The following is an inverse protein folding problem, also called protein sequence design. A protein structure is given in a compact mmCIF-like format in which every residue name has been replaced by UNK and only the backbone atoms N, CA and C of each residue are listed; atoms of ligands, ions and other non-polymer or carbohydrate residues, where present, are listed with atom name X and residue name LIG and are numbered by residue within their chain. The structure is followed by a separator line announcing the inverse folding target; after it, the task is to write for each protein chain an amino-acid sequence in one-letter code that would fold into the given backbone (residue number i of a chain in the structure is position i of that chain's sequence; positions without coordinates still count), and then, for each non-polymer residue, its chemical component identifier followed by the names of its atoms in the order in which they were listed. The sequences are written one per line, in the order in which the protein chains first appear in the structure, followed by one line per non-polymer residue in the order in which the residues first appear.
data_IF_708769076277
#
_entry.id   IF_708769076277
#
_cell.length_a   1.000
_cell.length_b   1.000
_cell.length_c   1.000
_cell.angle_alpha   90.00
_cell.angle_beta   90.00
_cell.angle_gamma   90.00
#
_symmetry.space_group_name_H-M   'P 1'
#
loop_
_entity.id
_entity.type
_entity.pdbx_description
1 polymer ?
#
# COMPACT_ATOMS: atom_id res chain seq x y z
N UNK A 1 -19.66 -63.57 -43.60
CA UNK A 1 -20.15 -61.77 -43.17
C UNK A 1 -20.14 -60.62 -42.32
N UNK A 2 -20.75 -61.60 -41.19
CA UNK A 2 -20.26 -60.90 -40.37
C UNK A 2 -19.70 -60.91 -39.16
N UNK A 3 -18.26 -61.30 -39.50
CA UNK A 3 -16.95 -60.84 -38.94
C UNK A 3 -16.40 -59.49 -39.66
N UNK A 4 -16.48 -59.44 -40.84
CA UNK A 4 -15.74 -58.47 -41.59
C UNK A 4 -17.08 -56.69 -41.11
N UNK A 5 -18.30 -57.21 -40.95
CA UNK A 5 -19.00 -56.03 -40.20
C UNK A 5 -18.41 -55.43 -39.15
N UNK A 6 -18.31 -56.37 -38.50
CA UNK A 6 -17.80 -55.84 -37.19
C UNK A 6 -15.96 -55.47 -37.23
N UNK A 7 -15.80 -55.87 -37.73
CA UNK A 7 -13.80 -55.26 -37.72
C UNK A 7 -14.38 -54.06 -38.51
N UNK A 8 -15.04 -53.52 -39.16
CA UNK A 8 -15.13 -52.33 -39.76
C UNK A 8 -16.01 -51.73 -38.78
N UNK A 9 -17.18 -51.85 -37.71
CA UNK A 9 -17.54 -51.20 -36.51
C UNK A 9 -16.32 -51.08 -35.64
N UNK A 10 -15.74 -51.80 -35.14
CA UNK A 10 -14.99 -51.67 -34.39
C UNK A 10 -13.43 -50.60 -34.77
N UNK A 11 -13.29 -50.40 -36.36
CA UNK A 11 -12.24 -49.67 -36.58
C UNK A 11 -12.96 -48.02 -37.27
N UNK A 12 -14.30 -48.29 -36.67
CA UNK A 12 -15.02 -46.75 -36.94
C UNK A 12 -14.92 -46.02 -35.72
N UNK A 13 -15.25 -47.08 -34.21
CA UNK A 13 -15.34 -46.77 -33.31
C UNK A 13 -14.01 -46.00 -32.54
N UNK A 14 -12.82 -46.94 -32.67
CA UNK A 14 -11.84 -46.22 -32.71
C UNK A 14 -11.16 -45.49 -33.20
N UNK A 15 -11.31 -44.70 -34.34
CA UNK A 15 -11.49 -44.02 -35.40
C UNK A 15 -12.04 -42.66 -34.52
N UNK A 16 -13.63 -42.85 -33.90
CA UNK A 16 -14.07 -41.82 -33.41
C UNK A 16 -13.59 -41.42 -31.84
N UNK A 17 -13.09 -42.61 -31.10
CA UNK A 17 -12.54 -42.19 -29.61
C UNK A 17 -11.20 -41.55 -30.13
N UNK A 18 -10.45 -42.02 -31.06
CA UNK A 18 -9.18 -41.12 -31.31
C UNK A 18 -9.57 -39.62 -31.50
N UNK A 19 -10.39 -39.34 -32.32
CA UNK A 19 -11.15 -37.64 -32.12
C UNK A 19 -11.66 -37.33 -31.37
N UNK A 20 -12.59 -37.58 -30.88
CA UNK A 20 -12.76 -37.49 -29.30
C UNK A 20 -11.83 -37.51 -27.78
N UNK A 21 -11.00 -38.09 -27.90
CA UNK A 21 -9.58 -37.57 -27.76
C UNK A 21 -8.42 -36.81 -27.77
N UNK A 22 -8.49 -36.37 -29.01
CA UNK A 22 -7.76 -35.55 -29.72
C UNK A 22 -8.81 -34.04 -28.93
N UNK A 23 -10.35 -33.74 -29.36
CA UNK A 23 -10.51 -32.77 -28.98
C UNK A 23 -10.92 -32.48 -27.66
N UNK A 24 -10.75 -33.30 -26.62
CA UNK A 24 -10.73 -33.58 -25.14
C UNK A 24 -9.36 -32.35 -24.97
N UNK A 25 -8.23 -33.13 -25.18
CA UNK A 25 -6.51 -32.91 -24.94
C UNK A 25 -6.97 -31.36 -24.97
N UNK A 26 -7.15 -30.91 -26.19
CA UNK A 26 -7.21 -29.12 -26.96
C UNK A 26 -8.19 -28.89 -25.43
N UNK A 27 -9.29 -28.81 -25.21
CA UNK A 27 -10.18 -28.51 -23.81
C UNK A 27 -9.31 -28.34 -22.84
N UNK A 28 -8.87 -29.12 -22.48
CA UNK A 28 -8.14 -29.17 -21.58
C UNK A 28 -6.85 -28.53 -20.92
N UNK A 29 -5.94 -28.50 -22.46
CA UNK A 29 -5.20 -27.87 -22.34
C UNK A 29 -5.97 -26.30 -22.30
N UNK A 30 -6.33 -25.60 -23.12
CA UNK A 30 -6.99 -24.51 -22.77
C UNK A 30 -7.60 -24.07 -21.38
N UNK A 31 -8.32 -24.99 -21.02
CA UNK A 31 -8.49 -24.54 -19.41
C UNK A 31 -7.80 -24.47 -18.55
N UNK A 32 -6.64 -25.13 -18.76
CA UNK A 32 -5.60 -24.89 -17.87
C UNK A 32 -4.73 -24.18 -17.83
N UNK A 33 -4.31 -23.29 -19.30
CA UNK A 33 -3.94 -21.88 -19.65
C UNK A 33 -4.75 -20.61 -18.96
N UNK A 34 -6.36 -20.61 -18.88
CA UNK A 34 -7.36 -20.07 -18.47
C UNK A 34 -7.12 -19.99 -17.03
N UNK A 35 -6.74 -21.04 -16.27
CA UNK A 35 -7.17 -21.26 -14.75
C UNK A 35 -5.70 -20.36 -14.18
N UNK A 36 -4.33 -20.48 -15.23
CA UNK A 36 -3.16 -20.70 -14.54
C UNK A 36 -3.17 -18.74 -14.77
N UNK A 37 -4.14 -17.86 -15.82
CA UNK A 37 -4.23 -16.62 -16.01
C UNK A 37 -4.80 -15.98 -14.82
N UNK A 38 -6.27 -16.50 -14.89
CA UNK A 38 -6.77 -16.31 -13.44
C UNK A 38 -6.14 -16.54 -12.03
N UNK A 39 -5.17 -17.14 -11.92
CA UNK A 39 -4.16 -17.63 -10.63
C UNK A 39 -3.78 -16.05 -10.62
N UNK A 40 -2.92 -15.72 -11.53
CA UNK A 40 -2.16 -14.63 -11.65
C UNK A 40 -2.73 -13.45 -11.68
N UNK A 41 -4.37 -13.27 -12.14
CA UNK A 41 -5.08 -12.00 -12.05
C UNK A 41 -5.61 -11.78 -10.34
N UNK A 42 -5.61 -13.19 -9.44
CA UNK A 42 -6.21 -13.13 -8.54
C UNK A 42 -4.72 -13.00 -7.41
N UNK A 43 -4.11 -13.43 -7.35
CA UNK A 43 -2.44 -13.11 -6.93
C UNK A 43 -2.03 -11.74 -6.79
N UNK A 44 -2.30 -10.80 -8.19
CA UNK A 44 -2.34 -9.27 -8.32
C UNK A 44 -3.22 -8.57 -7.65
N UNK A 45 -4.51 -9.05 -7.61
CA UNK A 45 -5.57 -8.26 -7.20
C UNK A 45 -5.67 -8.26 -5.77
N UNK A 46 -4.95 -9.05 -4.90
CA UNK A 46 -4.65 -9.55 -3.66
C UNK A 46 -3.38 -8.92 -3.00
N UNK A 47 -2.43 -8.68 -4.03
CA UNK A 47 -1.35 -7.51 -3.76
C UNK A 47 -1.75 -6.05 -3.62
N UNK A 48 -2.86 -6.07 -5.11
CA UNK A 48 -2.64 -4.31 -4.84
C UNK A 48 -4.04 -3.92 -3.40
N UNK A 49 -5.10 -4.89 -3.28
CA UNK A 49 -5.87 -4.26 -2.44
C UNK A 49 -4.67 -4.55 -0.84
N UNK A 50 -3.58 -5.44 -0.70
CA UNK A 50 -2.96 -5.39 0.28
C UNK A 50 -2.23 -3.52 0.51
N UNK A 51 -2.00 -2.91 -0.69
CA UNK A 51 -1.14 -1.58 -0.61
C UNK A 51 -2.21 -0.87 -0.19
N UNK A 52 -3.23 -1.20 -1.02
CA UNK A 52 -4.18 0.55 -0.63
C UNK A 52 -4.90 0.31 0.71
N UNK A 53 -4.81 -0.87 1.43
CA UNK A 53 -5.54 -1.10 3.02
C UNK A 53 -3.92 -0.58 3.73
N UNK A 54 -3.01 -0.43 3.33
CA UNK A 54 -1.95 -0.10 4.09
C UNK A 54 -1.86 1.82 3.34
N UNK A 55 -1.97 1.83 2.52
CA UNK A 55 -2.04 3.20 2.25
C UNK A 55 -3.30 4.24 3.16
N UNK A 56 -4.58 3.23 3.34
CA UNK A 56 -5.95 4.10 3.35
C UNK A 56 -5.43 4.52 4.90
N UNK A 57 -4.81 2.87 6.15
CA UNK A 57 -4.42 3.08 6.88
C UNK A 57 -3.53 4.45 7.66
N UNK A 58 -1.98 4.74 6.71
CA UNK A 58 -1.93 5.88 6.71
C UNK A 58 -2.46 6.93 6.42
N UNK A 59 -3.12 7.37 5.54
CA UNK A 59 -3.83 8.66 5.76
C UNK A 59 -4.80 8.70 6.66
N UNK A 60 -5.17 7.71 7.05
CA UNK A 60 -6.37 7.74 8.28
C UNK A 60 -5.72 8.01 9.57
N UNK A 61 -4.63 7.64 9.89
CA UNK A 61 -3.85 8.08 11.16
C UNK A 61 -3.48 9.72 11.06
N UNK A 62 -2.56 9.64 9.27
CA UNK A 62 -2.31 11.41 9.14
C UNK A 62 -3.72 12.20 9.41
N UNK A 63 -4.74 11.92 9.14
CA UNK A 63 -6.68 12.67 9.49
C UNK A 63 -6.69 12.63 10.72
N UNK A 64 -6.51 11.85 11.43
CA UNK A 64 -6.65 12.20 13.10
C UNK A 64 -5.79 12.80 13.68
N UNK A 65 -4.16 12.43 13.50
CA UNK A 65 -3.58 13.73 13.94
C UNK A 65 -3.81 15.30 13.43
N UNK A 66 -4.52 15.79 12.45
CA UNK A 66 -4.74 16.45 11.40
C UNK A 66 -6.05 17.15 12.77
N UNK A 67 -6.87 15.96 12.82
CA UNK A 67 -8.05 16.63 13.93
C UNK A 67 -8.03 16.80 15.38
N UNK A 68 -6.47 15.78 15.56
CA UNK A 68 -6.35 16.56 17.08
C UNK A 68 -5.29 17.28 17.09
N UNK A 69 -4.81 18.06 16.30
CA UNK A 69 -4.13 19.45 15.73
C UNK A 69 -5.06 20.65 16.08
N UNK A 70 -6.04 20.36 15.13
CA UNK A 70 -7.18 21.60 14.71
C UNK A 70 -7.77 21.81 16.44
N UNK A 71 -8.17 20.91 17.23
CA UNK A 71 -8.78 20.88 18.66
C UNK A 71 -7.88 21.64 19.26
N UNK A 72 -6.56 21.08 19.41
CA UNK A 72 -5.79 22.20 19.80
C UNK A 72 -5.33 23.43 19.81
N UNK A 73 -5.56 23.42 18.37
CA UNK A 73 -5.24 24.83 17.83
C UNK A 73 -7.05 25.78 18.22
N UNK A 74 -8.21 25.37 17.91
CA UNK A 74 -9.29 25.69 18.83
C UNK A 74 -9.55 26.45 20.07
N UNK A 75 -9.07 25.23 20.95
CA UNK A 75 -8.57 25.38 22.21
C UNK A 75 -8.13 26.90 22.72
N UNK A 76 -6.49 26.42 22.05
CA UNK A 76 -5.31 27.89 22.40
C UNK A 76 -6.26 29.09 21.79
N UNK A 77 -7.17 28.87 20.82
CA UNK A 77 -7.75 30.35 20.25
C UNK A 77 -8.82 31.00 21.26
N UNK A 78 -9.39 29.61 21.46
CA UNK A 78 -11.14 30.20 22.82
C UNK A 78 -10.44 30.55 23.99
N UNK A 79 -8.73 30.00 24.56
CA UNK A 79 -8.64 30.62 25.80
C UNK A 79 -7.74 31.99 25.71
N UNK A 80 -7.37 32.42 24.46
CA UNK A 80 -6.79 33.63 24.10
C UNK A 80 -8.18 34.67 23.72
N UNK A 81 -9.13 34.62 23.45
CA UNK A 81 -10.27 35.20 23.56
C UNK A 81 -10.94 35.15 25.05
N UNK A 82 -11.13 34.59 25.27
CA UNK A 82 -11.17 34.71 26.99
C UNK A 82 -10.80 35.70 27.64
N UNK A 83 -9.33 35.49 27.74
CA UNK A 83 -8.30 36.52 28.49
C UNK A 83 -8.04 37.75 27.54
N UNK A 84 -9.47 38.38 26.80
CA UNK A 84 -9.27 39.28 25.77
C UNK A 84 -8.07 40.02 25.13
N UNK A 85 -6.87 38.90 25.26
CA UNK A 85 -5.89 38.96 24.08
C UNK A 85 -5.74 39.06 22.55
N UNK A 86 -6.27 40.01 22.17
CA UNK A 86 -7.23 39.88 20.65
C UNK A 86 -6.01 39.97 19.62
N UNK A 87 -4.51 39.84 20.13
CA UNK A 87 -3.43 40.27 19.36
C UNK A 87 -3.20 38.78 19.46
N UNK A 88 -3.58 38.09 18.22
CA UNK A 88 -3.30 36.53 17.95
C UNK A 88 -1.92 36.30 18.06
N UNK A 89 -1.66 35.12 18.19
CA UNK A 89 -0.63 33.79 18.25
C UNK A 89 0.81 34.97 17.50
N UNK A 90 1.89 35.50 18.53
CA UNK A 90 2.73 36.97 18.63
C UNK A 90 3.87 36.35 17.04
N UNK A 91 3.69 36.04 16.01
CA UNK A 91 4.53 35.59 15.03
C UNK A 91 5.41 37.18 14.88
N UNK A 92 4.47 38.02 15.18
CA UNK A 92 5.18 39.44 14.98
C UNK A 92 6.02 40.02 15.82
N UNK A 93 6.15 39.17 17.30
CA UNK A 93 6.95 39.56 18.29
C UNK A 93 7.91 38.84 18.51
N UNK A 94 8.32 37.82 17.43
CA UNK A 94 9.25 36.68 17.33
C UNK A 94 10.53 37.53 16.17
N UNK A 95 11.31 37.92 16.74
CA UNK A 95 12.64 39.15 15.92
C UNK A 95 13.12 38.03 14.52
N UNK A 96 12.89 38.40 13.40
CA UNK A 96 13.42 37.62 12.47
C UNK A 96 14.90 36.50 12.88
N UNK A 97 15.00 35.79 11.83
CA UNK A 97 15.92 34.86 13.14
C UNK A 97 17.22 35.49 12.32
N UNK A 98 18.16 35.85 12.99
CA UNK A 98 19.37 36.41 13.10
C UNK A 98 20.23 35.94 11.54
N UNK A 99 20.64 36.80 11.08
CA UNK A 99 21.36 36.62 9.34
C UNK A 99 22.55 35.93 9.65
N UNK A 100 23.15 35.92 11.02
CA UNK A 100 24.80 35.38 11.35
C UNK A 100 24.94 34.02 10.98
N UNK A 101 23.93 33.42 10.54
CA UNK A 101 24.21 32.14 10.19
C UNK A 101 24.19 31.50 8.50
N UNK A 102 23.60 32.53 7.96
CA UNK A 102 23.49 32.63 6.63
C UNK A 102 24.84 33.49 6.04
N UNK A 103 25.64 32.57 5.93
CA UNK A 103 26.99 33.28 5.39
C UNK A 103 26.34 33.52 3.86
N UNK A 104 26.43 34.29 3.01
CA UNK A 104 26.16 34.46 1.66
C UNK A 104 26.60 33.01 1.22
N UNK A 105 25.84 32.50 0.35
CA UNK A 105 26.30 30.92 -0.55
C UNK A 105 27.57 31.78 -1.38
N UNK A 106 28.88 30.55 -1.28
CA UNK A 106 30.03 30.88 -1.37
C UNK A 106 29.76 30.93 -3.41
N UNK A 107 30.41 31.99 -4.25
CA UNK A 107 30.47 32.53 -5.43
C UNK A 107 30.85 31.32 -6.02
N UNK A 108 30.84 31.10 -7.40
CA UNK A 108 30.90 29.71 -8.03
C UNK A 108 32.29 29.95 -8.22
N UNK A 109 33.21 30.28 -8.08
CA UNK A 109 34.77 30.51 -7.74
C UNK A 109 35.65 30.13 -6.27
N UNK A 110 34.76 30.61 -5.21
CA UNK A 110 35.01 29.99 -4.48
C UNK A 110 34.24 28.77 -3.78
N UNK A 111 33.03 28.27 -4.63
CA UNK A 111 33.11 26.70 -4.35
C UNK A 111 33.89 25.40 -4.04
N UNK A 112 35.06 25.93 -5.03
CA UNK A 112 36.29 24.75 -4.75
C UNK A 112 36.62 24.74 -3.29
N UNK A 113 36.61 25.90 -2.74
CA UNK A 113 37.59 25.84 -1.70
C UNK A 113 36.88 26.24 -0.15
N UNK A 114 35.15 25.94 -0.20
CA UNK A 114 34.20 26.10 1.03
C UNK A 114 34.55 24.69 1.40
N UNK A 115 35.19 24.93 2.51
CA UNK A 115 35.38 24.42 3.94
C UNK A 115 34.19 24.20 4.57
N UNK A 116 33.25 23.63 4.89
CA UNK A 116 32.21 23.80 5.96
C UNK A 116 32.81 23.91 8.03
N UNK A 117 32.49 24.98 7.94
CA UNK A 117 33.10 25.39 9.02
C UNK A 117 32.27 24.98 10.26
N UNK A 118 31.70 24.09 9.91
CA UNK A 118 31.28 23.21 11.16
C UNK A 118 31.34 21.78 10.92
N UNK A 119 32.44 20.90 11.20
CA UNK A 119 32.67 19.48 11.41
C UNK A 119 31.26 19.02 11.36
N UNK A 120 31.05 18.17 10.34
CA UNK A 120 29.56 17.30 10.39
C UNK A 120 29.77 16.09 10.79
N UNK A 121 29.57 15.77 12.07
CA UNK A 121 29.56 14.49 12.94
C UNK A 121 28.33 13.92 12.95
N UNK A 122 27.98 12.91 11.82
CA UNK A 122 26.84 12.82 11.77
C UNK A 122 26.31 11.79 12.73
N UNK A 123 26.90 11.36 13.64
CA UNK A 123 26.59 10.90 15.30
C UNK A 123 26.15 11.87 15.88
N UNK A 124 26.65 13.35 16.13
CA UNK A 124 26.14 14.51 16.62
C UNK A 124 25.09 14.82 16.24
N UNK A 125 25.18 15.10 14.57
CA UNK A 125 23.60 14.98 14.45
C UNK A 125 22.14 14.58 14.43
N UNK A 126 22.08 13.10 14.72
CA UNK A 126 21.46 12.28 14.52
C UNK A 126 21.14 12.08 16.07
N UNK A 127 21.93 11.90 16.95
CA UNK A 127 21.62 12.06 18.56
C UNK A 127 20.99 13.48 18.93
N UNK A 128 21.43 14.67 18.84
CA UNK A 128 21.00 15.62 19.01
C UNK A 128 19.47 15.89 18.41
N UNK A 129 18.74 15.03 17.63
CA UNK A 129 17.30 14.95 16.88
C UNK A 129 16.89 14.04 17.15
N UNK A 130 17.51 13.12 18.55
CA UNK A 130 17.06 11.88 19.41
C UNK A 130 16.79 10.65 18.37
N UNK A 131 17.55 10.75 17.43
CA UNK A 131 17.83 9.10 16.53
C UNK A 131 18.78 8.56 17.40
N UNK A 132 18.82 7.68 18.23
CA UNK A 132 19.42 6.63 18.69
C UNK A 132 19.66 5.44 17.46
N UNK A 133 21.19 5.56 16.57
CA UNK A 133 21.13 4.14 16.46
C UNK A 133 21.52 3.17 17.19
N UNK A 134 20.51 1.89 17.05
CA UNK A 134 20.34 0.96 17.25
C UNK A 134 21.81 0.24 16.89
N UNK A 135 22.99 -0.10 17.28
CA UNK A 135 23.70 -0.98 16.87
C UNK A 135 23.54 -2.65 17.88
N UNK A 136 23.01 -2.79 16.92
CA UNK A 136 23.03 -4.68 17.25
C UNK A 136 22.48 -5.02 15.72
N UNK A 137 23.71 -5.84 15.15
CA UNK A 137 23.91 -6.90 14.65
C UNK A 137 24.52 -7.20 13.70
N UNK A 138 26.30 -7.66 14.09
CA UNK A 138 26.99 -8.23 12.74
C UNK A 138 26.02 -9.70 12.32
N UNK A 139 25.90 -9.64 11.07
CA UNK A 139 25.13 -10.65 10.37
C UNK A 139 25.31 -11.23 9.11
N UNK A 140 26.10 -10.79 8.28
CA UNK A 140 26.24 -11.10 7.22
C UNK A 140 25.16 -11.80 5.85
N UNK A 141 24.86 -11.28 4.93
CA UNK A 141 24.72 -11.89 3.16
C UNK A 141 24.39 -10.86 2.68
N UNK A 142 24.80 -10.40 1.16
CA UNK A 142 24.17 -9.56 0.35
C UNK A 142 23.07 -10.33 -0.33
N UNK A 143 22.08 -9.53 -0.39
CA UNK A 143 21.76 -9.42 -1.67
C UNK A 143 20.26 -7.99 -1.72
N UNK A 144 20.78 -7.31 -3.00
CA UNK A 144 20.27 -6.49 -3.32
C UNK A 144 18.86 -6.46 -3.50
N UNK A 145 18.13 -5.81 -2.79
CA UNK A 145 16.54 -5.59 -3.76
C UNK A 145 16.45 -3.90 -3.31
N UNK A 146 15.99 -2.72 -3.70
CA UNK A 146 16.15 -1.27 -3.86
C UNK A 146 14.31 -1.07 -3.47
N UNK A 147 13.97 -1.24 -1.86
CA UNK A 147 12.69 -0.40 -1.82
C UNK A 147 12.70 0.64 -0.75
N UNK A 148 12.91 1.61 -1.74
CA UNK A 148 13.20 3.03 -1.27
C UNK A 148 11.48 3.46 -1.33
N UNK A 149 10.82 3.58 -0.38
CA UNK A 149 9.98 4.96 -0.60
C UNK A 149 10.40 5.88 -0.11
N UNK A 150 11.32 6.66 -0.92
CA UNK A 150 11.39 7.65 -1.34
C UNK A 150 10.04 8.47 -1.88
N UNK A 151 9.24 9.16 -0.54
CA UNK A 151 8.23 10.08 -0.63
C UNK A 151 8.93 11.41 -0.82
N UNK A 152 8.93 11.30 -2.70
CA UNK A 152 8.80 13.13 -3.56
C UNK A 152 7.60 13.27 -3.63
N UNK A 153 6.93 13.46 -2.75
CA UNK A 153 5.09 14.24 -3.10
C UNK A 153 5.43 15.64 -3.53
N UNK A 154 4.58 15.99 -4.79
CA UNK A 154 4.96 17.38 -5.10
C UNK A 154 3.61 17.72 -4.56
N UNK A 155 3.66 19.25 -4.43
CA UNK A 155 2.05 19.82 -3.91
C UNK A 155 0.61 19.05 -4.35
N UNK A 156 -0.45 18.77 -4.15
CA UNK A 156 -1.23 18.44 -4.43
C UNK A 156 -1.93 19.84 -5.81
N UNK A 157 -1.99 19.68 -6.47
CA UNK A 157 -3.20 20.58 -7.60
C UNK A 157 -4.79 20.51 -7.75
N UNK A 158 -5.20 21.54 -6.45
CA UNK A 158 -6.40 21.44 -6.62
C UNK A 158 -7.53 21.18 -7.40
N UNK A 159 -8.02 20.67 -7.92
CA UNK A 159 -8.88 21.32 -9.39
C UNK A 159 -10.45 21.33 -8.80
N UNK A 160 -10.87 22.34 -8.99
CA UNK A 160 -12.21 23.10 -8.59
C UNK A 160 -13.48 22.16 -9.41
N UNK A 161 -13.59 21.44 -8.42
CA UNK A 161 -14.90 20.25 -9.11
C UNK A 161 -16.34 21.08 -8.84
N UNK A 162 -16.82 21.63 -9.85
CA UNK A 162 -18.29 22.19 -10.23
C UNK A 162 -18.86 21.13 -10.58
N UNK A 163 -19.33 20.38 -9.43
CA UNK A 163 -20.49 19.37 -10.19
C UNK A 163 -21.70 19.51 -9.20
N UNK A 164 -23.04 19.93 -9.84
CA UNK A 164 -24.31 19.89 -9.57
C UNK A 164 -24.63 19.48 -10.93
N UNK A 165 -25.15 18.25 -11.05
CA UNK A 165 -26.71 18.02 -11.16
C UNK A 165 -27.07 16.69 -10.77
N UNK A 166 -28.40 16.39 -10.53
CA UNK A 166 -29.68 16.00 -9.78
C UNK A 166 -29.38 14.47 -10.69
N UNK A 167 -30.96 14.04 -9.33
CA UNK A 167 -31.87 12.56 -10.29
C UNK A 167 -31.11 11.31 -10.37
N UNK A 168 -31.58 10.16 -9.98
CA UNK A 168 -32.65 9.42 -9.64
C UNK A 168 -32.89 8.39 -8.23
N UNK A 169 -33.87 7.93 -8.13
CA UNK A 169 -33.83 6.89 -7.03
C UNK A 169 -34.16 5.75 -8.17
N UNK A 170 -34.08 4.24 -7.50
CA UNK A 170 -34.34 3.66 -7.22
C UNK A 170 -34.11 2.30 -7.06
N UNK A 171 -35.25 2.09 -5.84
CA UNK A 171 -34.93 0.46 -4.72
C UNK A 171 -34.77 -0.85 -5.69
N UNK A 172 -34.67 -1.45 -6.28
CA UNK A 172 -34.97 -3.05 -6.16
C UNK A 172 -35.03 -4.14 -5.61
N UNK A 173 -35.63 -4.86 -4.36
CA UNK A 173 -35.26 -5.82 -3.54
C UNK A 173 -35.42 -7.33 -4.80
N UNK A 174 -34.33 -8.22 -4.71
CA UNK A 174 -34.73 -9.95 -4.99
C UNK A 174 -33.93 -10.80 -3.77
N UNK A 175 -35.03 -11.46 -3.61
CA UNK A 175 -34.55 -12.84 -2.25
C UNK A 175 -34.32 -13.78 -3.16
N UNK A 176 -33.43 -14.80 -1.95
CA UNK A 176 -33.36 -16.19 -2.21
C UNK A 176 -32.47 -16.84 -2.81
N UNK A 177 -31.31 -17.47 -2.71
CA UNK A 177 -31.88 -18.77 -2.48
C UNK A 177 -30.30 -19.63 -1.16
N UNK A 178 -31.23 -20.88 -0.78
CA UNK A 178 -30.96 -21.57 0.45
C UNK A 178 -30.02 -22.73 -0.18
N UNK A 179 -29.41 -23.37 0.72
CA UNK A 179 -28.94 -24.87 1.04
C UNK A 179 -28.08 -25.28 -0.07
N UNK A 180 -26.98 -25.80 0.18
CA UNK A 180 -26.54 -27.17 -0.24
C UNK A 180 -24.88 -27.67 0.83
N UNK A 181 -25.48 -28.61 1.50
CA UNK A 181 -24.78 -29.39 2.30
C UNK A 181 -23.21 -29.69 1.95
N UNK A 182 -22.14 -29.25 3.32
CA UNK A 182 -21.54 -30.47 3.98
C UNK A 182 -19.73 -31.05 2.43
N UNK A 183 -18.99 -31.21 2.57
CA UNK A 183 -18.02 -31.77 3.08
C UNK A 183 -17.25 -31.10 4.16
N UNK A 184 -17.06 -31.57 5.17
CA UNK A 184 -16.19 -31.44 6.03
C UNK A 184 -14.53 -32.00 5.82
N UNK A 185 -14.02 -31.25 5.71
CA UNK A 185 -12.05 -30.82 5.47
C UNK A 185 -11.21 -30.73 6.85
N UNK A 186 -10.40 -31.86 7.15
CA UNK A 186 -10.06 -31.90 8.27
C UNK A 186 -9.17 -30.74 8.30
N UNK A 187 -9.28 -30.42 9.66
CA UNK A 187 -8.11 -28.81 9.64
C UNK A 187 -6.87 -29.46 10.40
N UNK A 188 -6.24 -29.76 9.79
CA UNK A 188 -4.76 -30.06 9.88
C UNK A 188 -3.61 -29.62 9.12
N UNK A 189 -3.81 -27.89 9.44
CA UNK A 189 -2.12 -26.79 9.17
C UNK A 189 -2.03 -26.07 10.35
N UNK A 190 -1.15 -26.76 10.70
CA UNK A 190 -0.54 -25.78 11.75
C UNK A 190 0.42 -24.74 10.99
N UNK A 191 -0.20 -23.66 10.80
CA UNK A 191 0.48 -22.23 10.60
C UNK A 191 0.38 -21.40 12.13
N UNK A 192 1.59 -21.58 12.72
CA UNK A 192 1.51 -20.35 13.75
C UNK A 192 1.69 -19.22 13.90
N UNK A 193 0.04 -19.21 14.37
CA UNK A 193 -0.40 -17.54 14.32
C UNK A 193 0.79 -17.18 15.39
N UNK A 194 1.70 -16.42 14.91
CA UNK A 194 2.53 -15.39 15.71
C UNK A 194 2.00 -14.04 15.89
N UNK A 195 0.82 -13.70 15.85
CA UNK A 195 0.45 -12.68 15.85
C UNK A 195 1.04 -11.60 16.98
N UNK A 196 1.38 -10.32 16.75
CA UNK A 196 0.95 -9.54 17.51
C UNK A 196 1.35 -9.76 19.19
N UNK A 197 2.48 -10.27 19.86
CA UNK A 197 2.49 -9.69 21.55
C UNK A 197 4.00 -9.39 21.47
N UNK A 198 3.96 -7.89 21.44
CA UNK A 198 4.53 -7.32 22.71
C UNK A 198 4.67 -5.42 22.09
N UNK A 199 3.48 -4.95 22.96
CA UNK A 199 3.78 -3.50 23.19
C UNK A 199 2.81 -2.83 24.28
N UNK A 200 3.15 -3.52 25.31
CA UNK A 200 3.02 -3.26 26.72
C UNK A 200 3.85 -3.45 27.73
N UNK A 201 4.49 -2.50 28.35
CA UNK A 201 5.72 -2.77 29.26
C UNK A 201 6.14 -1.53 29.24
#
# INVERSE_FOLDING_TARGET
MALVRNEKEFKSVIETLKKSVSEVNKVVYHKQVSINDYINIVEETKRELAIAKCEHDAIKQKLESYSNSRFVLDHIIDVQQLKGNVKGIGYKACPSPLRHNYTKMPDEEDMPRYEPSVPLDYEEVTTGLGFKPDNSSEGSFDNKEKSSCASNQSPPTIEDYDSSDDESDVSDQDESLDETKGVEISIENHILDRSCQECQG
#
